data_IF_155457000645
#
_entry.id   IF_155457000645
#
_cell.length_a   1.000
_cell.length_b   1.000
_cell.length_c   1.000
_cell.angle_alpha   90.00
_cell.angle_beta   90.00
_cell.angle_gamma   90.00
#
_symmetry.space_group_name_H-M   'P 1'
#
loop_
_entity.id
_entity.type
_entity.pdbx_description
1 polymer ?
#
# COMPACT_ATOMS: atom_id res chain seq x y z
N UNK A 1 23.18 -21.52 -37.44
CA UNK A 1 22.81 -22.77 -36.34
C UNK A 1 22.03 -22.90 -35.72
N UNK A 2 22.51 -22.02 -34.54
CA UNK A 2 21.76 -21.74 -33.42
C UNK A 2 20.18 -22.11 -33.54
N UNK A 3 19.45 -20.61 -34.17
CA UNK A 3 17.87 -20.32 -34.56
C UNK A 3 17.34 -21.48 -35.37
N UNK A 4 18.07 -22.61 -36.16
CA UNK A 4 17.40 -23.31 -36.99
C UNK A 4 16.68 -24.27 -35.89
N UNK A 5 17.51 -24.75 -34.84
CA UNK A 5 17.96 -25.58 -33.82
C UNK A 5 16.51 -25.58 -33.42
N UNK A 6 16.34 -24.13 -32.34
CA UNK A 6 15.01 -23.73 -32.28
C UNK A 6 13.94 -23.82 -32.58
N UNK A 7 14.08 -23.61 -33.84
CA UNK A 7 12.48 -23.48 -34.70
C UNK A 7 12.39 -25.60 -34.50
N UNK A 8 13.42 -25.59 -35.06
CA UNK A 8 12.94 -27.32 -35.37
C UNK A 8 12.76 -28.20 -34.34
N UNK A 9 12.85 -27.90 -33.00
CA UNK A 9 12.87 -28.18 -31.74
C UNK A 9 11.13 -27.70 -31.43
N UNK A 10 11.15 -26.27 -31.35
CA UNK A 10 9.65 -25.90 -31.54
C UNK A 10 8.46 -26.87 -32.26
N UNK A 11 8.93 -26.98 -33.21
CA UNK A 11 8.26 -27.94 -34.05
C UNK A 11 7.68 -28.89 -33.85
N UNK A 12 9.06 -29.99 -33.28
CA UNK A 12 8.73 -31.45 -32.96
C UNK A 12 7.95 -31.86 -31.70
N UNK A 13 8.15 -30.54 -30.81
CA UNK A 13 7.41 -30.44 -29.35
C UNK A 13 5.79 -30.08 -29.83
N UNK A 14 5.80 -29.25 -30.62
CA UNK A 14 4.21 -28.93 -31.16
C UNK A 14 3.51 -30.43 -31.02
N UNK A 15 3.97 -31.57 -32.09
CA UNK A 15 3.06 -32.24 -32.54
C UNK A 15 2.92 -33.68 -31.80
N UNK A 16 4.01 -33.26 -31.02
CA UNK A 16 4.15 -34.75 -29.92
C UNK A 16 2.99 -33.85 -28.38
N UNK A 17 3.23 -32.97 -28.34
CA UNK A 17 2.22 -32.06 -26.82
C UNK A 17 0.66 -32.39 -27.48
N UNK A 18 0.06 -32.41 -28.66
CA UNK A 18 -1.17 -31.98 -29.10
C UNK A 18 -1.80 -33.46 -28.53
N UNK A 19 -1.38 -34.72 -28.23
CA UNK A 19 -1.26 -35.74 -28.04
C UNK A 19 -1.79 -36.27 -26.29
N UNK A 20 -1.14 -35.00 -25.64
CA UNK A 20 -1.26 -35.11 -24.03
C UNK A 20 -2.49 -34.24 -23.70
N UNK A 21 -3.29 -34.38 -22.77
CA UNK A 21 -4.28 -33.79 -22.67
C UNK A 21 -4.42 -32.90 -20.96
N UNK A 22 -3.67 -33.27 -20.52
CA UNK A 22 -3.33 -33.08 -18.87
C UNK A 22 -2.30 -32.03 -19.11
N UNK A 23 -2.16 -31.19 -17.98
CA UNK A 23 -1.61 -29.51 -18.42
C UNK A 23 -0.25 -30.21 -17.39
N UNK A 24 0.06 -31.08 -16.36
CA UNK A 24 1.10 -31.31 -15.51
C UNK A 24 1.58 -32.21 -16.37
N UNK A 25 1.06 -33.26 -16.81
CA UNK A 25 1.47 -33.90 -17.53
C UNK A 25 2.50 -33.74 -18.92
N UNK A 26 1.78 -32.60 -19.44
CA UNK A 26 2.29 -31.27 -21.00
C UNK A 26 3.55 -31.08 -20.78
N UNK A 27 3.47 -30.72 -19.31
CA UNK A 27 5.01 -29.31 -18.54
C UNK A 27 5.80 -30.77 -18.42
N UNK A 28 5.17 -31.71 -17.61
CA UNK A 28 6.41 -32.68 -17.38
C UNK A 28 7.29 -33.09 -18.81
N UNK A 29 6.12 -33.56 -19.53
CA UNK A 29 6.76 -33.78 -20.79
C UNK A 29 7.96 -33.23 -21.52
N UNK A 30 7.65 -31.96 -21.94
CA UNK A 30 8.28 -30.75 -21.86
C UNK A 30 9.58 -30.57 -21.60
N UNK A 31 9.53 -30.39 -20.15
CA UNK A 31 10.82 -30.34 -19.58
C UNK A 31 12.15 -31.82 -19.86
N UNK A 32 10.78 -33.10 -19.96
CA UNK A 32 11.79 -34.29 -20.01
C UNK A 32 12.84 -34.13 -21.46
N UNK A 33 12.22 -33.45 -22.68
CA UNK A 33 12.40 -33.88 -23.95
C UNK A 33 13.73 -32.51 -23.70
N UNK A 34 13.44 -31.39 -23.11
CA UNK A 34 14.51 -30.20 -22.95
C UNK A 34 15.79 -30.90 -22.25
N UNK A 35 15.36 -31.55 -21.09
CA UNK A 35 16.36 -32.39 -20.79
C UNK A 35 17.19 -33.11 -21.46
N UNK A 36 16.90 -33.86 -21.93
CA UNK A 36 17.24 -35.04 -23.18
C UNK A 36 18.13 -34.15 -24.36
N UNK A 37 17.45 -33.11 -25.25
CA UNK A 37 17.72 -32.37 -26.21
C UNK A 37 19.21 -31.73 -25.40
N UNK A 38 19.40 -30.48 -24.34
CA UNK A 38 20.35 -30.29 -23.65
C UNK A 38 21.41 -31.22 -23.23
N UNK A 39 21.20 -32.42 -22.77
CA UNK A 39 22.29 -33.40 -22.79
C UNK A 39 23.18 -33.88 -24.06
N UNK A 40 22.34 -33.88 -25.34
CA UNK A 40 23.20 -34.42 -26.26
C UNK A 40 23.67 -33.70 -26.71
N UNK A 41 23.40 -32.23 -26.57
CA UNK A 41 24.06 -30.69 -27.25
C UNK A 41 25.18 -30.48 -26.62
N UNK A 42 24.97 -30.87 -25.09
CA UNK A 42 26.65 -30.51 -23.99
C UNK A 42 27.14 -31.63 -23.72
N UNK A 43 27.15 -33.11 -24.42
CA UNK A 43 27.41 -34.21 -23.87
C UNK A 43 27.76 -34.49 -22.81
N UNK A 44 26.72 -34.38 -21.62
CA UNK A 44 26.28 -34.42 -19.92
C UNK A 44 25.29 -35.31 -19.95
N UNK A 45 25.10 -36.16 -19.18
CA UNK A 45 23.89 -37.02 -18.46
C UNK A 45 22.98 -36.25 -18.14
N UNK A 46 22.07 -36.89 -19.07
CA UNK A 46 20.25 -36.16 -18.50
C UNK A 46 20.27 -35.83 -16.85
N UNK A 47 20.32 -36.91 -16.23
CA UNK A 47 20.50 -37.07 -14.90
C UNK A 47 20.67 -35.56 -14.39
N UNK A 48 22.22 -35.25 -14.44
CA UNK A 48 23.15 -34.66 -14.14
C UNK A 48 22.16 -32.92 -14.48
N UNK A 49 21.67 -32.86 -16.05
CA UNK A 49 21.26 -32.08 -15.71
C UNK A 49 20.02 -31.22 -15.28
N UNK A 50 19.30 -32.59 -15.09
CA UNK A 50 17.66 -32.56 -14.28
C UNK A 50 18.25 -32.04 -12.52
N UNK A 51 19.39 -32.73 -11.78
CA UNK A 51 19.71 -32.38 -10.77
C UNK A 51 19.93 -31.20 -10.84
N UNK A 52 20.27 -30.52 -11.50
CA UNK A 52 21.36 -28.94 -11.31
C UNK A 52 19.99 -28.31 -11.30
N UNK A 53 18.87 -27.91 -12.50
CA UNK A 53 17.39 -27.43 -12.83
C UNK A 53 16.81 -27.39 -11.22
N UNK A 54 16.98 -29.03 -10.69
CA UNK A 54 15.84 -29.20 -9.49
C UNK A 54 16.74 -28.41 -7.93
N UNK A 55 18.08 -28.36 -8.00
CA UNK A 55 18.42 -27.75 -6.75
C UNK A 55 18.81 -26.30 -7.10
N UNK A 56 18.68 -25.17 -8.61
CA UNK A 56 18.30 -24.02 -8.60
C UNK A 56 16.63 -23.43 -8.42
N UNK A 57 15.87 -24.98 -8.85
CA UNK A 57 14.44 -24.35 -8.09
C UNK A 57 13.69 -24.37 -6.36
N UNK A 58 14.68 -25.10 -6.04
CA UNK A 58 14.97 -25.11 -4.48
C UNK A 58 15.56 -23.86 -4.09
N UNK A 59 16.80 -23.56 -4.40
CA UNK A 59 17.45 -22.16 -4.21
C UNK A 59 16.66 -21.11 -4.46
N UNK A 60 16.16 -20.82 -5.58
CA UNK A 60 14.98 -19.81 -5.85
C UNK A 60 13.76 -19.60 -4.67
N UNK A 61 13.26 -21.13 -4.06
CA UNK A 61 12.27 -20.81 -3.52
C UNK A 61 12.80 -20.83 -1.84
N UNK A 62 13.94 -20.75 -1.52
CA UNK A 62 14.86 -20.42 -0.70
C UNK A 62 14.76 -19.09 -0.07
N UNK A 63 15.50 -18.75 -1.39
CA UNK A 63 15.55 -16.85 -1.68
C UNK A 63 14.66 -16.55 -1.30
N UNK A 64 13.26 -16.65 -1.50
CA UNK A 64 12.13 -16.21 -1.86
C UNK A 64 11.30 -16.47 -0.40
N UNK A 65 11.56 -17.25 0.37
CA UNK A 65 10.96 -17.64 1.92
C UNK A 65 11.96 -16.76 2.57
N UNK A 66 13.33 -16.64 2.50
CA UNK A 66 14.17 -15.27 2.97
C UNK A 66 13.27 -13.93 2.88
N UNK A 67 13.57 -13.28 1.92
CA UNK A 67 12.59 -12.08 1.36
C UNK A 67 11.13 -11.72 2.23
N UNK A 68 10.45 -13.35 1.80
CA UNK A 68 9.08 -13.11 2.81
C UNK A 68 9.30 -12.47 3.91
N UNK A 69 10.76 -13.17 4.75
CA UNK A 69 10.86 -13.30 6.30
C UNK A 69 11.42 -11.81 6.61
N UNK A 70 11.92 -11.53 5.62
CA UNK A 70 12.94 -10.06 5.63
C UNK A 70 11.95 -9.07 5.29
N UNK A 71 10.93 -9.11 4.89
CA UNK A 71 9.73 -8.51 4.64
C UNK A 71 8.77 -8.15 5.41
N UNK A 72 8.69 -9.22 6.60
CA UNK A 72 7.67 -9.10 7.69
C UNK A 72 8.26 -7.69 8.14
N UNK A 73 7.10 -6.55 7.82
CA UNK A 73 7.23 -5.52 8.44
C UNK A 73 6.16 -5.69 10.14
N UNK A 74 7.61 -5.47 11.15
CA UNK A 74 6.30 -5.56 12.38
C UNK A 74 5.47 -4.21 12.14
N UNK A 75 4.05 -4.72 11.91
CA UNK A 75 3.28 -3.29 12.23
C UNK A 75 3.15 -2.55 13.51
N UNK A 76 3.99 -1.47 13.39
CA UNK A 76 4.11 -1.24 14.45
C UNK A 76 2.85 -0.24 14.74
N UNK A 77 1.89 -0.40 16.02
CA UNK A 77 1.39 0.17 16.04
C UNK A 77 1.15 1.36 17.38
N UNK A 78 0.91 2.37 17.00
CA UNK A 78 1.21 3.78 17.53
C UNK A 78 -0.33 4.15 18.23
N UNK A 79 -0.40 4.40 19.33
CA UNK A 79 -1.51 4.56 20.34
C UNK A 79 -1.27 6.44 20.38
N UNK A 80 -2.34 7.16 19.71
CA UNK A 80 -2.50 8.60 19.57
C UNK A 80 -4.00 8.84 20.38
N UNK A 81 -4.58 7.95 21.34
CA UNK A 81 -5.65 8.49 21.68
C UNK A 81 -5.09 9.38 22.92
N UNK A 82 -4.38 9.68 23.78
CA UNK A 82 -3.73 10.82 24.32
C UNK A 82 -3.71 12.15 23.79
N UNK A 83 -4.02 12.09 22.76
CA UNK A 83 -3.62 13.69 22.11
C UNK A 83 -5.04 14.60 22.75
N UNK A 84 -4.17 16.05 22.89
CA UNK A 84 -4.78 17.32 23.36
C UNK A 84 -6.10 17.75 22.18
N UNK A 85 -6.96 18.04 23.06
CA UNK A 85 -8.34 18.28 21.94
C UNK A 85 -7.90 19.33 20.89
N UNK A 86 -7.05 20.44 21.09
CA UNK A 86 -6.35 21.21 20.10
C UNK A 86 -5.63 19.91 19.11
N UNK A 87 -5.26 19.22 19.40
CA UNK A 87 -3.94 18.26 18.38
C UNK A 87 -4.83 17.74 17.57
N UNK A 88 -6.29 17.07 18.58
CA UNK A 88 -7.12 16.37 17.82
C UNK A 88 -7.95 17.26 16.42
N UNK A 89 -8.24 18.24 17.03
CA UNK A 89 -8.58 19.26 15.84
C UNK A 89 -8.06 19.46 14.30
N UNK A 90 -6.42 19.32 14.86
CA UNK A 90 -5.24 20.14 13.81
C UNK A 90 -5.08 18.54 12.69
N UNK A 91 -5.80 17.64 13.62
CA UNK A 91 -5.38 16.05 13.05
C UNK A 91 -6.51 16.08 11.50
N UNK A 92 -7.90 16.45 12.45
CA UNK A 92 -8.90 16.49 11.41
C UNK A 92 -8.78 17.55 10.21
N UNK A 93 -7.67 18.68 10.56
CA UNK A 93 -7.83 19.49 9.26
C UNK A 93 -6.86 19.07 8.59
N UNK A 94 -5.79 18.77 8.97
CA UNK A 94 -4.45 17.93 8.27
C UNK A 94 -5.14 17.01 7.27
N UNK A 95 -5.56 15.87 7.59
CA UNK A 95 -6.28 15.20 7.36
C UNK A 95 -7.66 15.58 6.00
N UNK A 96 -8.43 16.49 6.04
CA UNK A 96 -8.96 17.35 5.04
C UNK A 96 -10.47 16.89 5.81
N UNK A 97 -10.54 16.46 6.85
CA UNK A 97 -11.87 16.29 7.45
C UNK A 97 -13.34 17.29 7.52
N UNK A 98 -11.76 18.45 8.41
CA UNK A 98 -13.02 19.74 8.39
C UNK A 98 -13.59 20.40 7.37
N UNK A 99 -12.79 20.45 6.21
CA UNK A 99 -12.94 21.12 4.55
C UNK A 99 -13.74 20.30 4.52
N UNK A 100 -13.62 18.77 4.06
CA UNK A 100 -14.88 17.96 3.76
C UNK A 100 -16.00 18.58 4.48
N UNK A 101 -16.37 18.33 5.77
CA UNK A 101 -17.63 18.54 6.84
C UNK A 101 -17.96 19.98 6.25
N UNK A 102 -17.49 21.29 6.29
CA UNK A 102 -17.24 22.17 6.19
C UNK A 102 -18.20 22.00 4.69
N UNK A 103 -17.61 21.93 3.54
CA UNK A 103 -18.04 22.18 2.22
C UNK A 103 -19.27 21.10 2.07
N UNK A 104 -19.52 20.21 3.17
CA UNK A 104 -20.38 19.05 2.46
C UNK A 104 -21.44 19.91 3.02
N UNK A 105 -21.63 20.38 4.25
CA UNK A 105 -22.43 21.38 5.52
C UNK A 105 -23.09 22.18 4.56
N UNK A 106 -22.35 23.62 3.63
CA UNK A 106 -22.97 24.49 2.68
C UNK A 106 -23.35 23.81 1.99
N UNK A 107 -23.37 22.60 1.18
CA UNK A 107 -24.57 22.11 -0.08
C UNK A 107 -25.89 21.82 0.34
N UNK A 108 -25.39 20.90 1.96
CA UNK A 108 -26.46 20.17 2.28
C UNK A 108 -27.52 21.40 3.05
N UNK A 109 -27.14 22.22 3.77
CA UNK A 109 -27.73 23.05 5.00
C UNK A 109 -27.71 24.49 4.16
N UNK A 110 -28.78 25.31 3.86
CA UNK A 110 -28.85 26.62 3.40
C UNK A 110 -28.63 27.83 4.01
N UNK A 111 -28.21 27.45 5.45
CA UNK A 111 -27.69 28.61 6.18
C UNK A 111 -26.46 27.86 6.93
N UNK A 112 -25.30 27.98 6.55
CA UNK A 112 -24.14 27.18 7.29
C UNK A 112 -23.52 27.97 8.64
N UNK A 113 -23.64 27.52 9.52
CA UNK A 113 -22.50 28.41 11.04
C UNK A 113 -21.57 27.36 11.15
N UNK A 114 -20.77 28.06 11.71
CA UNK A 114 -19.73 27.46 12.78
C UNK A 114 -19.64 26.80 13.77
N UNK A 115 -21.19 27.10 14.05
CA UNK A 115 -21.62 26.63 15.37
C UNK A 115 -22.19 24.73 14.97
N UNK A 116 -22.58 24.87 13.73
CA UNK A 116 -23.17 23.24 13.66
C UNK A 116 -22.17 22.56 13.12
N UNK A 117 -21.10 23.10 12.61
CA UNK A 117 -20.14 22.04 12.40
C UNK A 117 -19.21 21.96 13.94
N UNK A 118 -19.26 22.60 15.02
CA UNK A 118 -18.75 21.84 16.13
C UNK A 118 -19.28 21.30 16.62
N UNK A 119 -21.03 20.91 16.50
CA UNK A 119 -21.97 20.36 16.82
C UNK A 119 -21.77 18.72 16.35
N UNK A 120 -21.44 18.86 14.64
CA UNK A 120 -20.89 17.62 14.46
C UNK A 120 -20.06 17.31 14.75
N UNK A 121 -18.58 17.94 14.53
CA UNK A 121 -16.99 17.56 15.55
C UNK A 121 -17.51 17.22 16.99
N UNK A 122 -18.37 17.58 17.66
CA UNK A 122 -18.71 16.90 18.85
C UNK A 122 -19.20 15.41 19.00
N UNK A 123 -20.00 15.20 18.20
CA UNK A 123 -21.02 14.00 17.86
C UNK A 123 -19.45 12.26 17.81
N UNK A 124 -18.66 12.92 17.43
CA UNK A 124 -17.95 12.06 16.97
C UNK A 124 -15.77 12.01 17.91
N UNK A 125 -15.83 13.13 18.42
CA UNK A 125 -14.65 13.56 18.61
C UNK A 125 -14.15 13.41 20.14
N UNK A 126 -15.29 13.17 20.78
CA UNK A 126 -15.24 13.34 22.37
C UNK A 126 -14.92 14.96 23.07
N UNK A 127 -14.79 15.71 22.09
CA UNK A 127 -14.47 17.38 22.18
C UNK A 127 -16.04 17.78 22.52
N UNK A 128 -16.08 18.25 23.79
CA UNK A 128 -17.28 19.18 23.88
C UNK A 128 -17.80 20.37 22.66
N UNK A 129 -19.13 20.76 22.78
CA UNK A 129 -19.41 21.46 21.87
C UNK A 129 -19.25 22.90 21.84
N UNK A 130 -18.97 23.20 22.76
CA UNK A 130 -18.37 24.78 23.15
C UNK A 130 -16.59 24.93 22.96
N UNK A 131 -15.62 23.72 23.66
CA UNK A 131 -14.56 23.89 22.91
C UNK A 131 -14.61 23.81 21.48
N UNK A 132 -14.82 22.75 21.17
CA UNK A 132 -14.81 22.58 19.36
C UNK A 132 -15.25 23.96 18.81
N UNK A 133 -15.79 24.59 19.24
CA UNK A 133 -16.69 25.72 18.19
C UNK A 133 -15.15 27.00 18.81
N UNK A 134 -15.02 27.05 20.01
CA UNK A 134 -13.69 28.04 20.39
C UNK A 134 -12.72 27.26 19.18
N UNK A 135 -12.35 26.96 18.86
CA UNK A 135 -10.81 26.01 18.09
C UNK A 135 -11.94 26.23 16.55
N UNK A 136 -12.76 26.21 16.10
CA UNK A 136 -13.20 25.88 14.75
C UNK A 136 -13.21 27.79 14.27
N UNK A 137 -13.92 28.16 15.46
CA UNK A 137 -13.81 29.79 14.79
C UNK A 137 -12.85 30.56 14.23
N UNK A 138 -12.07 30.63 14.73
CA UNK A 138 -10.70 31.15 14.51
C UNK A 138 -10.47 30.39 12.93
N UNK A 139 -10.55 29.52 12.78
CA UNK A 139 -10.40 28.68 11.37
C UNK A 139 -11.32 29.59 10.27
N UNK A 140 -12.31 29.39 10.93
CA UNK A 140 -13.97 29.04 9.26
C UNK A 140 -14.41 30.57 9.46
N UNK A 141 -14.05 31.26 10.70
CA UNK A 141 -14.94 32.75 10.73
C UNK A 141 -14.05 33.97 10.72
N UNK A 142 -14.36 34.84 10.03
CA UNK A 142 -13.65 36.11 10.07
C UNK A 142 -14.26 37.21 11.17
N UNK A 143 -13.27 38.19 11.29
CA UNK A 143 -13.08 38.82 12.94
C UNK A 143 -12.73 38.48 13.91
N UNK A 144 -12.92 36.96 13.92
CA UNK A 144 -12.27 36.24 15.26
C UNK A 144 -10.66 36.45 15.78
N UNK A 145 -10.53 36.46 17.11
CA UNK A 145 -9.34 36.24 17.55
C UNK A 145 -8.48 35.31 17.36
N UNK A 146 -7.80 35.53 16.40
CA UNK A 146 -6.38 34.42 15.76
C UNK A 146 -5.84 33.70 16.67
N UNK A 147 -5.12 34.58 17.63
CA UNK A 147 -4.16 34.17 18.77
C UNK A 147 -4.89 32.51 19.13
N UNK A 148 -6.45 32.24 19.20
CA UNK A 148 -6.55 31.04 19.51
C UNK A 148 -7.08 29.77 18.48
N UNK A 149 -6.56 30.13 17.29
CA UNK A 149 -6.38 29.28 16.51
C UNK A 149 -5.41 27.75 16.81
N UNK A 150 -6.07 26.91 16.73
CA UNK A 150 -5.42 25.62 17.31
C UNK A 150 -4.06 24.87 16.24
N UNK A 151 -4.15 25.68 14.52
CA UNK A 151 -3.40 25.42 13.41
C UNK A 151 -2.73 26.43 13.83
N UNK A 152 -1.22 25.93 14.53
CA UNK A 152 -0.16 26.81 14.74
C UNK A 152 1.09 25.94 14.19
N UNK A 153 2.07 26.55 13.79
CA UNK A 153 3.76 25.82 13.43
C UNK A 153 3.39 25.03 14.60
N UNK A 154 3.51 25.02 15.44
CA UNK A 154 3.75 23.90 16.83
C UNK A 154 3.13 22.63 16.73
N UNK A 155 1.73 22.97 16.87
CA UNK A 155 0.93 22.18 16.60
C UNK A 155 0.84 21.09 14.85
N UNK A 156 0.94 21.85 14.13
CA UNK A 156 1.08 21.59 12.98
C UNK A 156 2.15 20.48 12.70
N UNK A 157 3.38 20.88 12.31
CA UNK A 157 5.00 20.31 13.61
C UNK A 157 4.31 18.81 13.58
N UNK A 158 3.62 19.04 15.13
CA UNK A 158 3.54 17.73 15.70
C UNK A 158 2.48 16.82 15.61
N UNK A 159 1.34 17.16 14.49
CA UNK A 159 0.66 15.98 13.91
C UNK A 159 1.11 15.99 12.83
N UNK A 160 1.66 16.40 11.76
CA UNK A 160 2.94 15.99 10.59
C UNK A 160 3.74 14.76 10.81
N UNK A 161 4.59 14.97 12.03
CA UNK A 161 5.62 14.00 12.36
C UNK A 161 4.50 12.89 12.95
N UNK A 162 3.42 12.93 13.87
CA UNK A 162 2.68 11.49 13.77
C UNK A 162 2.28 11.12 12.16
N UNK A 163 1.35 12.24 11.92
CA UNK A 163 1.09 11.01 10.65
C UNK A 163 2.19 10.54 9.82
N UNK A 164 3.08 11.13 9.47
CA UNK A 164 4.47 10.55 8.66
C UNK A 164 4.76 9.18 9.55
N UNK A 165 4.66 9.33 10.63
CA UNK A 165 4.98 7.89 11.39
C UNK A 165 4.13 6.60 11.19
N UNK A 166 2.76 6.91 10.50
CA UNK A 166 1.77 5.37 10.61
C UNK A 166 1.77 5.63 8.59
N UNK A 167 2.63 6.11 7.66
CA UNK A 167 2.90 6.22 6.77
C UNK A 167 1.76 7.52 5.83
N UNK A 168 1.50 8.40 6.67
CA UNK A 168 0.73 9.48 5.79
C UNK A 168 1.65 11.02 5.62
N UNK A 169 2.25 10.77 4.52
CA UNK A 169 2.99 11.59 3.96
C UNK A 169 1.90 13.10 2.90
N UNK A 170 2.07 14.09 4.45
CA UNK A 170 1.17 15.37 3.56
C UNK A 170 2.14 16.05 2.85
N UNK A 171 1.87 16.22 2.04
CA UNK A 171 2.01 16.77 0.65
C UNK A 171 1.78 18.30 1.30
N UNK A 172 3.19 19.13 0.80
CA UNK A 172 3.07 20.09 1.21
C UNK A 172 2.30 20.82 -0.08
N UNK A 173 0.92 21.19 0.70
CA UNK A 173 0.27 21.89 -0.89
C UNK A 173 0.91 23.55 -1.00
N UNK A 174 1.84 23.30 -2.07
CA UNK A 174 2.92 24.76 -2.84
C UNK A 174 1.78 25.75 -2.45
#
# INVERSE_FOLDING_TARGET
>A
MKEMRNSWFKSEIEGKSEKITDSAERIKFLYDEKTKFLSKDLGVEADHIKLMFENLIDKEKSLNELNKAANQETETFFDYSNNSMAERIVFMQELGILDYLSTKMQKEFHNFAANKLAEIVSIFSGISQITAQSYLNPIFSKGVDRQKNPVTTKNLKKVRDKLGKIGFDVQKST
#
